data_IF_203069023947
#
_entry.id   IF_203069023947
#
_cell.length_a   1.000
_cell.length_b   1.000
_cell.length_c   1.000
_cell.angle_alpha   90.00
_cell.angle_beta   90.00
_cell.angle_gamma   90.00
#
_symmetry.space_group_name_H-M   'P 1'
#
loop_
_entity.id
_entity.type
_entity.pdbx_description
1 polymer ?
#
# COMPACT_ATOMS: atom_id res chain seq x y z
N UNK A 1 2.65 -10.75 6.57
CA UNK A 1 4.50 -10.43 7.01
C UNK A 1 3.72 -9.02 7.80
N UNK A 2 4.15 -8.54 8.90
CA UNK A 2 4.22 -7.45 9.89
C UNK A 2 5.80 -7.39 10.61
N UNK A 3 5.96 -5.99 9.65
CA UNK A 3 7.85 -6.02 10.74
C UNK A 3 7.55 -4.72 11.54
N UNK A 4 8.52 -4.91 12.28
CA UNK A 4 8.53 -3.55 13.43
C UNK A 4 10.18 -4.13 14.00
N UNK A 5 11.19 -2.95 13.18
CA UNK A 5 12.14 -3.34 13.82
C UNK A 5 13.22 -4.36 13.26
N UNK A 6 13.57 -4.86 14.16
CA UNK A 6 14.04 -6.93 13.75
C UNK A 6 12.95 -7.89 13.74
N UNK A 7 11.77 -7.83 14.70
CA UNK A 7 10.79 -8.74 14.64
C UNK A 7 9.81 -8.69 13.29
N UNK A 8 9.72 -9.81 13.08
CA UNK A 8 8.98 -9.84 12.18
C UNK A 8 7.65 -11.09 12.45
N UNK A 9 6.85 -10.86 12.19
CA UNK A 9 5.78 -11.74 12.63
C UNK A 9 4.59 -11.81 11.47
N UNK A 10 3.83 -13.36 11.05
CA UNK A 10 3.15 -13.36 10.55
C UNK A 10 1.66 -13.90 10.90
N UNK A 11 0.93 -13.51 10.48
CA UNK A 11 -0.39 -13.34 11.20
C UNK A 11 -1.25 -13.95 10.11
N UNK A 12 -2.19 -15.24 10.74
CA UNK A 12 -3.23 -15.73 9.56
C UNK A 12 -4.30 -14.46 9.98
N UNK A 13 -4.88 -14.18 8.81
CA UNK A 13 -6.05 -13.02 8.49
C UNK A 13 -7.19 -14.30 8.49
N UNK A 14 -8.18 -14.33 9.24
CA UNK A 14 -9.28 -14.54 8.97
C UNK A 14 -10.20 -13.39 8.38
N UNK A 15 -11.08 -13.39 7.49
CA UNK A 15 -12.20 -12.07 7.29
C UNK A 15 -13.31 -12.99 6.46
N UNK A 16 -14.65 -12.04 6.69
CA UNK A 16 -15.68 -12.71 5.92
C UNK A 16 -15.47 -11.81 4.86
N UNK A 17 -14.75 -11.49 4.22
CA UNK A 17 -14.55 -11.01 2.78
C UNK A 17 -13.48 -11.25 2.52
N UNK A 18 -13.15 -11.62 1.32
CA UNK A 18 -11.76 -12.03 -0.06
C UNK A 18 -11.95 -10.88 -0.72
N UNK A 19 -11.33 -9.62 -0.76
CA UNK A 19 -11.65 -8.95 -2.16
C UNK A 19 -9.99 -8.41 -2.91
N UNK A 20 -9.80 -9.11 -3.66
CA UNK A 20 -8.35 -8.41 -4.71
C UNK A 20 -8.53 -7.09 -4.89
N UNK A 21 -8.74 -6.12 -4.29
CA UNK A 21 -8.71 -4.54 -4.40
C UNK A 21 -8.82 -3.71 -3.65
N UNK A 22 -7.66 -3.06 -3.36
CA UNK A 22 -7.16 -1.95 -2.21
C UNK A 22 -8.21 -1.31 -1.93
N UNK A 23 -8.74 -0.60 -3.12
CA UNK A 23 -10.33 0.56 -3.28
C UNK A 23 -11.59 -0.43 -2.30
N UNK A 24 -11.41 -2.04 -2.70
CA UNK A 24 -12.79 -2.10 -1.67
C UNK A 24 -12.43 -2.79 -0.43
N UNK A 25 -11.05 -2.72 -0.41
CA UNK A 25 -10.74 -2.65 0.97
C UNK A 25 -10.26 -1.46 1.83
N UNK A 26 -10.35 -0.14 1.64
CA UNK A 26 -10.37 1.21 2.19
C UNK A 26 -11.94 1.41 2.16
N UNK A 27 -12.99 0.82 1.20
CA UNK A 27 -14.43 1.23 1.63
C UNK A 27 -15.02 0.24 2.28
N UNK A 28 -14.43 -1.12 3.11
CA UNK A 28 -14.92 -1.93 3.57
C UNK A 28 -14.81 -1.55 5.11
N UNK A 29 -13.11 -0.92 5.28
CA UNK A 29 -12.57 0.00 6.70
C UNK A 29 -13.63 0.68 6.56
N UNK A 30 -13.65 1.63 5.98
CA UNK A 30 -15.13 2.83 6.18
C UNK A 30 -15.70 2.61 6.48
N UNK A 31 -16.32 1.89 6.26
CA UNK A 31 -17.75 1.23 6.55
C UNK A 31 -17.89 0.20 7.75
N UNK A 32 -16.65 0.74 8.72
CA UNK A 32 -16.19 -0.21 9.91
C UNK A 32 -16.77 -2.22 9.49
N UNK A 33 -16.33 -2.69 8.44
CA UNK A 33 -16.91 -3.74 8.25
C UNK A 33 -14.88 -4.56 8.55
N UNK A 34 -14.57 -4.10 8.97
CA UNK A 34 -13.01 -4.73 9.53
C UNK A 34 -11.98 -3.88 9.57
N UNK A 35 -11.07 -4.25 9.32
CA UNK A 35 -9.18 -4.05 9.24
C UNK A 35 -8.46 -3.69 8.25
N UNK A 36 -8.00 -2.95 7.32
CA UNK A 36 -7.56 -3.17 6.42
C UNK A 36 -5.76 -2.63 6.16
N UNK A 37 -5.27 -3.07 5.78
CA UNK A 37 -3.94 -2.69 4.99
C UNK A 37 -3.80 -1.97 3.66
N UNK A 38 -3.95 -0.59 4.06
CA UNK A 38 -3.46 -0.01 3.04
C UNK A 38 -2.41 0.91 2.91
N UNK A 39 -2.35 1.10 1.94
CA UNK A 39 -1.01 2.35 1.44
C UNK A 39 -1.16 3.75 2.35
N UNK A 40 -0.24 3.99 2.81
CA UNK A 40 -0.67 5.50 3.98
C UNK A 40 -1.41 6.45 2.61
N UNK A 41 -0.87 6.63 1.43
CA UNK A 41 -1.58 7.58 0.69
C UNK A 41 -3.09 6.89 0.17
N UNK A 42 -3.44 6.31 0.00
CA UNK A 42 -4.61 5.68 -0.27
C UNK A 42 -5.47 6.00 1.04
N UNK A 43 -5.35 5.61 2.12
CA UNK A 43 -5.91 5.99 3.23
C UNK A 43 -5.72 7.48 3.49
N UNK A 44 -4.58 8.11 3.40
CA UNK A 44 -4.44 9.98 3.83
C UNK A 44 -5.92 10.37 3.94
N UNK A 45 -6.51 10.35 2.96
CA UNK A 45 -7.70 11.58 3.11
C UNK A 45 -8.93 11.05 4.08
N UNK A 46 -8.83 9.63 3.93
CA UNK A 46 -9.62 9.26 5.12
C UNK A 46 -9.48 9.23 6.56
N UNK A 47 -7.72 8.99 6.63
CA UNK A 47 -7.31 9.45 8.18
C UNK A 47 -7.12 10.66 8.58
N UNK A 48 -7.24 11.81 7.39
CA UNK A 48 -6.75 13.38 7.81
C UNK A 48 -8.73 13.55 7.88
N UNK A 49 -9.94 13.02 7.68
CA UNK A 49 -11.25 12.95 7.80
C UNK A 49 -11.39 12.39 9.22
N UNK A 50 -10.89 11.64 9.88
CA UNK A 50 -11.00 11.16 10.56
C UNK A 50 -12.07 9.96 10.88
N UNK A 51 -12.38 9.79 9.60
CA UNK A 51 -12.72 8.25 8.46
C UNK A 51 -11.98 7.21 9.30
N UNK A 52 -11.01 6.83 8.81
CA UNK A 52 -10.06 5.65 9.60
C UNK A 52 -9.08 6.47 10.69
N UNK A 53 -8.48 5.41 11.08
CA UNK A 53 -7.74 5.62 11.98
C UNK A 53 -6.50 4.51 12.21
N UNK A 54 -5.59 4.85 12.08
CA UNK A 54 -4.02 4.10 12.27
C UNK A 54 -4.08 3.51 13.54
N UNK A 55 -3.82 1.95 13.35
CA UNK A 55 -3.99 0.89 14.77
C UNK A 55 -3.00 0.02 15.23
N UNK A 56 -1.69 0.07 13.99
CA UNK A 56 -0.38 -0.40 14.35
C UNK A 56 0.68 0.25 13.90
N UNK A 57 0.57 1.16 14.69
CA UNK A 57 1.73 2.75 14.04
C UNK A 57 3.53 1.92 13.77
N UNK A 58 3.46 1.48 14.56
CA UNK A 58 4.95 0.62 14.40
C UNK A 58 5.09 -0.34 14.35
N UNK A 59 4.15 -1.19 13.12
CA UNK A 59 4.37 -2.38 12.28
C UNK A 59 3.81 -1.56 11.10
N UNK A 60 4.59 -2.14 10.23
CA UNK A 60 4.92 -1.82 8.57
C UNK A 60 4.88 -3.34 7.90
N UNK A 61 4.45 -2.94 6.41
CA UNK A 61 4.52 -4.33 5.48
C UNK A 61 5.97 -3.72 5.28
N UNK A 62 6.73 -4.93 4.34
CA UNK A 62 7.85 -4.61 3.26
C UNK A 62 6.74 -4.55 2.19
N UNK A 63 7.78 -3.14 1.19
CA UNK A 63 7.17 -3.16 -0.24
C UNK A 63 7.84 -4.11 -0.91
N UNK A 64 6.43 -4.63 -2.11
CA UNK A 64 7.02 -5.26 -3.28
C UNK A 64 7.95 -4.72 -3.60
N UNK A 65 9.12 -4.65 -4.64
CA UNK A 65 9.83 -4.36 -5.94
C UNK A 65 8.89 -4.39 -7.01
N UNK A 66 9.14 -3.48 -7.62
CA UNK A 66 8.24 -3.22 -8.98
C UNK A 66 9.12 -3.43 -10.11
N UNK A 67 8.77 -4.21 -10.99
CA UNK A 67 9.26 -4.72 -12.25
C UNK A 67 8.67 -4.14 -13.30
N UNK A 68 9.75 -3.77 -14.32
CA UNK A 68 9.16 -3.91 -15.96
C UNK A 68 9.90 -5.33 -16.42
N UNK A 69 8.65 -5.35 -17.16
CA UNK A 69 8.76 -7.00 -17.76
C UNK A 69 8.68 -6.61 -19.15
N UNK A 70 9.60 -7.34 -20.12
CA UNK A 70 9.77 -7.35 -21.29
C UNK A 70 9.75 -8.83 -22.21
N UNK A 71 8.81 -8.74 -23.19
CA UNK A 71 9.21 -10.20 -23.83
C UNK A 71 10.92 -9.89 -24.87
N UNK A 72 11.28 -8.96 -25.09
CA UNK A 72 12.34 -8.60 -25.74
C UNK A 72 13.62 -8.99 -25.72
N UNK A 73 14.55 -9.80 -25.74
CA UNK A 73 16.06 -9.88 -25.22
C UNK A 73 16.67 -8.51 -25.37
N UNK A 74 16.81 -7.55 -26.49
CA UNK A 74 17.17 -6.69 -27.09
C UNK A 74 15.80 -5.76 -27.20
N UNK A 75 16.41 -4.46 -26.21
CA UNK A 75 15.58 -3.18 -26.24
C UNK A 75 15.28 -2.11 -27.19
N UNK A 76 14.51 -2.19 -27.74
CA UNK A 76 15.01 -0.57 -29.11
C UNK A 76 14.76 0.52 -27.80
N UNK A 77 15.87 1.49 -28.80
CA UNK A 77 16.25 2.77 -28.22
C UNK A 77 14.96 3.58 -27.63
N UNK A 78 13.77 3.57 -28.24
CA UNK A 78 12.54 3.89 -27.64
C UNK A 78 11.99 3.59 -26.61
N UNK A 79 12.03 2.20 -26.10
CA UNK A 79 11.17 1.11 -25.29
C UNK A 79 12.32 1.50 -24.09
N UNK A 80 13.74 1.54 -24.53
CA UNK A 80 14.74 2.01 -23.12
C UNK A 80 14.24 3.42 -22.67
N UNK A 81 14.16 4.36 -23.17
CA UNK A 81 13.85 6.10 -22.74
C UNK A 81 12.59 6.00 -21.90
N UNK A 82 11.49 5.38 -22.77
CA UNK A 82 9.96 4.95 -22.11
C UNK A 82 10.55 4.62 -20.91
N UNK A 83 10.93 3.42 -20.38
CA UNK A 83 11.71 2.44 -18.90
C UNK A 83 12.36 3.64 -18.16
N UNK A 84 13.09 4.68 -18.95
CA UNK A 84 13.97 5.62 -18.05
C UNK A 84 13.11 6.53 -17.82
N UNK A 85 12.19 7.59 -18.52
CA UNK A 85 11.10 8.35 -18.65
C UNK A 85 10.28 7.43 -17.36
N UNK A 86 9.81 6.25 -16.89
CA UNK A 86 9.05 5.60 -16.57
C UNK A 86 9.15 5.69 -14.88
N UNK A 87 10.71 5.51 -14.66
CA UNK A 87 11.44 5.45 -13.62
C UNK A 87 11.53 6.68 -12.90
N UNK A 88 11.45 7.79 -13.84
CA UNK A 88 12.41 8.80 -13.25
C UNK A 88 10.73 9.76 -12.20
N UNK A 89 9.83 8.82 -13.42
CA UNK A 89 8.41 9.45 -12.97
C UNK A 89 7.63 8.67 -11.37
N UNK A 90 7.78 7.40 -11.85
CA UNK A 90 7.50 6.59 -10.61
C UNK A 90 8.51 6.77 -9.69
N UNK A 91 9.85 6.99 -9.73
CA UNK A 91 10.89 7.07 -8.31
C UNK A 91 9.95 8.10 -7.64
N UNK A 92 9.73 9.55 -8.80
CA UNK A 92 9.69 10.69 -7.91
C UNK A 92 8.04 10.23 -6.91
N UNK A 93 7.30 9.84 -8.20
CA UNK A 93 5.74 9.93 -7.07
C UNK A 93 6.04 8.44 -5.97
N UNK A 94 6.81 7.35 -5.98
CA UNK A 94 6.83 6.56 -5.05
C UNK A 94 7.60 6.88 -3.68
N UNK A 95 8.35 8.11 -4.04
CA UNK A 95 9.38 8.92 -3.07
C UNK A 95 8.21 10.15 -2.39
N UNK A 96 7.73 11.17 -3.52
CA UNK A 96 6.69 11.94 -2.80
C UNK A 96 5.32 11.37 -2.02
N UNK A 97 5.47 9.99 -2.13
CA UNK A 97 4.10 9.41 -1.74
C UNK A 97 4.57 8.82 -0.40
N UNK A 98 5.94 8.69 0.36
CA UNK A 98 6.16 8.51 1.48
C UNK A 98 6.52 6.93 1.71
N UNK A 99 6.96 6.37 0.65
CA UNK A 99 6.96 4.78 0.95
C UNK A 99 5.46 4.44 0.46
N UNK A 100 5.62 4.27 -0.82
CA UNK A 100 4.58 2.74 -1.36
C UNK A 100 4.96 1.60 -0.61
N UNK A 101 5.17 1.21 0.18
CA UNK A 101 5.51 0.00 1.07
C UNK A 101 5.32 0.05 2.12
N UNK A 102 4.97 1.30 3.46
CA UNK A 102 4.59 1.02 4.50
C UNK A 102 3.09 1.32 4.43
N UNK A 103 2.17 0.15 4.13
CA UNK A 103 1.25 -0.45 4.21
C UNK A 103 0.69 -0.15 6.07
N UNK A 104 0.11 0.39 6.47
CA UNK A 104 -0.43 0.60 7.70
C UNK A 104 -1.80 -0.21 7.89
N UNK A 105 -2.01 -1.16 8.90
CA UNK A 105 -3.48 -1.38 9.44
C UNK A 105 -4.26 -0.11 9.57
N UNK A 106 -5.62 0.04 9.53
CA UNK A 106 -6.14 1.41 10.00
C UNK A 106 -7.92 0.51 10.03
N UNK A 107 -8.53 1.16 10.97
CA UNK A 107 -9.94 1.07 11.16
C UNK A 107 -10.55 1.94 11.67
N UNK A 108 -11.71 1.95 11.32
CA UNK A 108 -12.98 2.82 11.17
C UNK A 108 -12.69 3.73 12.93
N UNK A 109 -12.77 5.23 12.86
CA UNK A 109 -13.09 5.69 14.02
C UNK A 109 -14.46 5.99 14.58
N UNK A 110 -15.16 5.14 15.51
CA UNK A 110 -16.56 5.54 16.08
C UNK A 110 -16.21 6.58 17.15
N UNK A 111 -16.96 7.41 16.81
CA UNK A 111 -17.47 8.69 17.76
C UNK A 111 -18.35 8.29 18.28
N UNK A 112 -18.36 8.21 19.99
CA UNK A 112 -19.77 7.49 20.70
C UNK A 112 -19.96 9.06 21.00
#
# INVERSE_FOLDING_TARGET
MLQRGEETVEVEVGGWFQVNSVGMFRRLATLDLGVALLPVEMAAEDLAAGRLRRILPEWQTSSPPVYALTEARLLPAKTLRFIEFLRQRLARRISALGSWGSSTACRKVSFR
#
